data_IF_943818971400
#
_entry.id   IF_943818971400
#
_cell.length_a   1.000
_cell.length_b   1.000
_cell.length_c   1.000
_cell.angle_alpha   90.00
_cell.angle_beta   90.00
_cell.angle_gamma   90.00
#
_symmetry.space_group_name_H-M   'P 1'
#
loop_
_entity.id
_entity.type
_entity.pdbx_description
1 polymer ?
#
# COMPACT_ATOMS: atom_id res chain seq x y z
N UNK A 1 -35.67 -35.90 -18.04
CA UNK A 1 -35.12 -35.14 -19.09
C UNK A 1 -35.10 -34.12 -18.27
N UNK A 2 -34.33 -33.11 -17.57
CA UNK A 2 -34.42 -31.93 -17.00
C UNK A 2 -33.43 -31.17 -17.61
N UNK A 3 -33.77 -29.73 -18.49
CA UNK A 3 -33.45 -29.02 -19.23
C UNK A 3 -32.38 -27.80 -18.62
N UNK A 4 -31.39 -28.24 -18.35
CA UNK A 4 -30.15 -27.25 -17.40
C UNK A 4 -29.72 -26.18 -18.51
N UNK A 5 -30.78 -25.13 -18.98
CA UNK A 5 -29.88 -23.92 -19.40
C UNK A 5 -29.23 -23.15 -18.86
N UNK A 6 -28.11 -23.36 -18.87
CA UNK A 6 -27.67 -22.07 -17.86
C UNK A 6 -27.26 -21.00 -18.99
N UNK A 7 -28.02 -20.29 -17.88
CA UNK A 7 -28.43 -18.62 -18.16
C UNK A 7 -27.05 -18.57 -17.42
N UNK A 8 -26.21 -18.17 -18.81
CA UNK A 8 -24.51 -17.39 -18.50
C UNK A 8 -25.25 -15.69 -18.25
N UNK A 9 -25.66 -15.56 -16.91
CA UNK A 9 -25.87 -13.93 -16.46
C UNK A 9 -24.54 -12.71 -17.11
N UNK A 10 -25.09 -11.57 -18.08
CA UNK A 10 -24.34 -11.00 -18.37
C UNK A 10 -22.99 -10.21 -17.47
N UNK A 11 -22.40 -10.30 -18.05
CA UNK A 11 -20.84 -9.82 -17.17
C UNK A 11 -20.85 -8.52 -16.43
N UNK A 12 -21.07 -8.26 -14.77
CA UNK A 12 -21.19 -6.79 -14.49
C UNK A 12 -20.48 -5.82 -15.21
N UNK A 13 -21.30 -4.90 -14.91
CA UNK A 13 -20.70 -3.69 -15.82
C UNK A 13 -19.12 -3.21 -15.76
N UNK A 14 -18.44 -3.18 -15.03
CA UNK A 14 -17.36 -3.21 -14.29
C UNK A 14 -16.35 -4.28 -15.21
N UNK A 15 -16.22 -4.94 -15.79
CA UNK A 15 -15.88 -6.16 -16.43
C UNK A 15 -16.05 -5.83 -18.27
N UNK A 16 -17.48 -5.09 -18.47
CA UNK A 16 -17.77 -4.96 -19.85
C UNK A 16 -16.87 -3.25 -19.75
N UNK A 17 -16.08 -2.16 -19.28
CA UNK A 17 -15.83 -1.51 -18.99
C UNK A 17 -14.35 -1.56 -19.61
N UNK A 18 -13.69 -3.08 -18.80
CA UNK A 18 -12.57 -3.34 -18.90
C UNK A 18 -12.43 -3.77 -20.35
N UNK A 19 -12.77 -4.74 -20.67
CA UNK A 19 -13.44 -5.73 -21.81
C UNK A 19 -13.04 -4.64 -22.74
N UNK A 20 -14.01 -3.18 -23.14
CA UNK A 20 -14.10 -2.34 -23.55
C UNK A 20 -12.54 -1.85 -24.19
N UNK A 21 -11.88 -1.38 -22.77
CA UNK A 21 -10.76 -0.60 -22.85
C UNK A 21 -9.74 -1.61 -23.43
N UNK A 22 -9.63 -2.52 -22.97
CA UNK A 22 -8.87 -3.88 -23.57
C UNK A 22 -8.98 -4.35 -25.57
N UNK A 23 -10.16 -3.66 -25.81
CA UNK A 23 -10.54 -4.24 -26.93
C UNK A 23 -9.95 -2.86 -27.95
N UNK A 24 -10.03 -1.79 -27.22
CA UNK A 24 -9.46 -0.70 -27.38
C UNK A 24 -8.32 -0.08 -27.90
N UNK A 25 -7.19 -0.42 -26.92
CA UNK A 25 -6.00 -0.73 -26.70
C UNK A 25 -5.24 -1.44 -27.93
N UNK A 26 -5.90 -2.77 -28.04
CA UNK A 26 -5.60 -4.16 -29.13
C UNK A 26 -5.69 -2.95 -30.59
N UNK A 27 -6.65 -2.79 -30.83
CA UNK A 27 -7.08 -2.07 -32.15
C UNK A 27 -6.65 -0.71 -32.47
N UNK A 28 -5.62 0.22 -31.37
CA UNK A 28 -4.97 1.81 -31.18
C UNK A 28 -3.65 0.92 -31.49
N UNK A 29 -3.28 -0.14 -31.24
CA UNK A 29 -1.80 -0.75 -31.22
C UNK A 29 -1.46 -1.73 -32.55
N UNK A 30 -2.64 -2.19 -33.13
CA UNK A 30 -2.85 -3.16 -34.33
C UNK A 30 -2.99 -1.80 -35.57
N UNK A 31 -3.20 -0.62 -35.79
CA UNK A 31 -3.48 0.44 -36.48
C UNK A 31 -2.23 1.20 -36.26
N UNK A 32 -1.55 0.75 -35.19
CA UNK A 32 -0.31 2.10 -35.08
C UNK A 32 -1.08 3.51 -34.75
N UNK A 33 -2.03 3.18 -33.97
CA UNK A 33 -2.54 4.43 -33.61
C UNK A 33 -1.68 5.33 -32.26
N UNK A 34 -1.47 4.09 -31.40
CA UNK A 34 -0.46 4.21 -30.39
C UNK A 34 0.75 3.08 -30.54
N UNK A 35 1.88 3.49 -29.90
CA UNK A 35 2.57 2.09 -29.62
C UNK A 35 2.09 1.20 -28.44
N UNK A 36 2.65 0.26 -28.66
CA UNK A 36 2.68 -1.01 -27.81
C UNK A 36 3.34 -0.45 -26.70
N UNK A 37 2.77 -0.26 -25.03
CA UNK A 37 3.75 0.07 -24.21
C UNK A 37 5.38 -1.08 -23.49
N UNK A 38 6.46 -0.40 -23.87
CA UNK A 38 7.66 -0.91 -23.81
C UNK A 38 8.06 -0.95 -22.43
N UNK A 39 7.96 -2.88 -22.29
CA UNK A 39 8.14 -2.87 -20.34
C UNK A 39 9.68 -3.30 -20.37
N UNK A 40 10.76 -3.09 -21.49
CA UNK A 40 12.11 -2.92 -20.88
C UNK A 40 12.57 -2.30 -20.18
N UNK A 41 13.68 -2.49 -19.06
CA UNK A 41 14.07 -0.88 -18.32
C UNK A 41 14.94 -0.17 -18.37
N UNK A 42 15.49 -0.36 -19.78
CA UNK A 42 15.71 1.20 -20.73
C UNK A 42 14.91 2.22 -20.92
N UNK A 43 14.10 1.47 -21.88
CA UNK A 43 12.96 2.16 -22.19
C UNK A 43 12.00 2.32 -21.11
N UNK A 44 12.18 2.17 -20.08
CA UNK A 44 11.20 2.90 -19.19
C UNK A 44 11.56 3.73 -18.57
N UNK A 45 13.17 3.75 -17.97
CA UNK A 45 14.11 4.85 -17.57
C UNK A 45 13.77 6.34 -18.89
N UNK A 46 13.98 5.48 -20.09
CA UNK A 46 14.06 6.93 -21.24
C UNK A 46 12.28 7.74 -21.52
N UNK A 47 11.65 6.52 -21.53
CA UNK A 47 10.45 7.33 -20.90
C UNK A 47 10.14 7.59 -19.90
N UNK A 48 11.12 7.57 -18.40
CA UNK A 48 10.96 8.71 -17.53
C UNK A 48 11.34 10.25 -17.77
N UNK A 49 12.00 9.95 -19.16
CA UNK A 49 12.46 11.71 -19.50
C UNK A 49 14.16 11.58 -19.18
N UNK A 50 14.85 10.56 -18.31
CA UNK A 50 16.35 10.27 -17.83
C UNK A 50 16.40 11.34 -16.92
N UNK A 51 17.69 11.40 -16.32
CA UNK A 51 18.29 12.35 -15.39
C UNK A 51 18.42 11.02 -14.87
N UNK A 52 19.31 12.00 -13.22
CA UNK A 52 19.76 11.30 -12.19
C UNK A 52 18.43 10.57 -11.69
N UNK A 53 19.18 9.10 -11.17
CA UNK A 53 18.10 8.28 -10.75
C UNK A 53 18.71 8.00 -9.02
N UNK A 54 19.60 8.51 -8.37
CA UNK A 54 20.73 8.45 -7.22
C UNK A 54 21.34 6.84 -7.47
N UNK A 55 21.29 6.53 -6.50
CA UNK A 55 22.28 4.81 -6.06
C UNK A 55 21.49 4.09 -7.11
N UNK A 56 22.19 3.45 -8.27
CA UNK A 56 21.70 1.93 -8.65
C UNK A 56 21.32 0.80 -7.69
N UNK A 57 22.17 1.05 -6.82
CA UNK A 57 21.63 -0.29 -5.81
C UNK A 57 20.84 -0.73 -5.19
N UNK A 58 20.02 1.01 -5.23
CA UNK A 58 18.35 1.05 -4.32
C UNK A 58 17.37 0.67 -5.85
N UNK A 59 17.46 0.63 -6.69
CA UNK A 59 16.29 0.34 -7.40
C UNK A 59 16.23 -0.15 -9.03
N UNK A 60 17.71 -0.43 -9.25
CA UNK A 60 17.55 -1.07 -10.88
C UNK A 60 17.70 -2.33 -10.55
N UNK A 61 18.42 -2.68 -9.78
CA UNK A 61 17.85 -4.61 -9.92
C UNK A 61 16.25 -4.71 -9.59
N UNK A 62 15.76 -3.92 -8.46
CA UNK A 62 14.28 -4.21 -8.40
C UNK A 62 13.28 -4.11 -10.03
N UNK A 63 14.30 -2.79 -10.52
CA UNK A 63 13.31 -2.92 -11.88
C UNK A 63 13.57 -3.75 -12.70
N UNK A 64 14.74 -4.45 -13.10
CA UNK A 64 15.06 -5.43 -13.71
C UNK A 64 14.50 -6.37 -12.93
N UNK A 65 13.98 -6.93 -12.52
CA UNK A 65 13.41 -8.38 -12.05
C UNK A 65 11.71 -7.95 -12.03
N UNK A 66 11.28 -6.52 -11.69
CA UNK A 66 9.99 -6.31 -11.49
C UNK A 66 9.47 -6.52 -13.45
N UNK A 67 10.02 -5.97 -14.12
CA UNK A 67 9.77 -5.88 -15.80
C UNK A 67 9.88 -7.39 -15.99
N UNK A 68 11.09 -8.24 -15.58
CA UNK A 68 10.78 -9.42 -15.77
C UNK A 68 9.64 -10.25 -15.21
N UNK A 69 9.27 -10.18 -14.05
CA UNK A 69 8.45 -10.92 -13.32
C UNK A 69 6.78 -10.57 -14.27
N UNK A 70 7.17 -9.29 -14.73
CA UNK A 70 5.42 -8.60 -15.28
C UNK A 70 5.19 -9.35 -16.65
N UNK A 71 6.62 -9.74 -17.34
CA UNK A 71 6.87 -10.36 -18.87
C UNK A 71 6.20 -11.34 -18.64
N UNK A 72 6.76 -12.26 -17.82
CA UNK A 72 6.97 -13.74 -17.51
C UNK A 72 6.00 -14.34 -16.93
N UNK A 73 5.39 -13.52 -15.67
CA UNK A 73 4.41 -13.89 -14.56
C UNK A 73 2.81 -12.94 -14.74
N UNK A 74 2.79 -12.21 -14.78
CA UNK A 74 1.19 -11.48 -14.66
C UNK A 74 0.56 -11.70 -15.44
N UNK A 75 0.96 -12.10 -16.34
CA UNK A 75 -0.06 -12.09 -17.55
C UNK A 75 -1.09 -10.87 -18.51
N UNK A 76 -0.54 -9.88 -17.83
CA UNK A 76 -1.38 -8.78 -18.44
C UNK A 76 -1.79 -8.51 -19.42
N UNK A 77 -3.19 -8.10 -19.42
CA UNK A 77 -4.29 -7.46 -20.26
C UNK A 77 -3.50 -6.21 -21.39
N UNK A 78 -4.16 -5.87 -22.70
CA UNK A 78 -3.13 -4.61 -23.18
C UNK A 78 -3.70 -3.29 -21.90
N UNK A 79 -4.83 -3.19 -21.40
CA UNK A 79 -4.95 -2.17 -19.92
C UNK A 79 -3.98 -2.38 -19.01
N UNK A 80 -3.83 -3.94 -18.38
CA UNK A 80 -2.91 -4.19 -17.34
C UNK A 80 -1.52 -3.51 -17.80
N UNK A 81 -1.07 -3.85 -19.19
CA UNK A 81 0.58 -3.52 -19.49
C UNK A 81 0.66 -1.71 -19.66
N UNK A 82 -0.63 -1.05 -19.75
CA UNK A 82 -0.92 0.28 -20.22
C UNK A 82 -0.67 0.57 -18.90
N UNK A 83 -1.36 0.12 -17.63
CA UNK A 83 -1.38 0.47 -16.55
C UNK A 83 0.04 0.58 -16.10
N UNK A 84 0.77 -0.78 -15.58
CA UNK A 84 2.16 -1.68 -15.81
C UNK A 84 3.15 -0.27 -15.50
N UNK A 85 2.99 0.05 -17.06
CA UNK A 85 4.03 1.29 -17.83
C UNK A 85 3.81 2.50 -17.54
N UNK A 86 2.87 2.74 -17.36
CA UNK A 86 2.22 4.58 -16.27
C UNK A 86 3.42 4.38 -14.99
N UNK A 87 2.29 2.98 -14.52
CA UNK A 87 3.09 3.24 -13.08
C UNK A 87 4.39 3.57 -12.67
N UNK A 88 5.75 2.44 -13.49
CA UNK A 88 6.58 2.24 -13.28
C UNK A 88 7.21 3.47 -13.94
N UNK A 89 6.89 4.22 -15.30
CA UNK A 89 7.62 5.31 -15.63
C UNK A 89 7.16 6.84 -14.81
N UNK A 90 6.22 6.74 -14.42
CA UNK A 90 5.31 7.56 -13.40
C UNK A 90 6.39 7.13 -11.62
N UNK A 91 6.53 6.01 -11.25
CA UNK A 91 7.49 6.11 -9.72
C UNK A 91 8.98 6.87 -10.84
N UNK A 92 9.86 6.05 -11.85
CA UNK A 92 10.72 6.20 -11.83
C UNK A 92 11.08 8.09 -12.42
N UNK A 93 9.95 8.69 -12.65
CA UNK A 93 10.11 10.69 -12.68
C UNK A 93 10.07 11.02 -11.24
N UNK A 94 9.29 10.53 -10.47
CA UNK A 94 9.12 10.77 -9.66
C UNK A 94 10.46 10.43 -8.70
N UNK A 95 11.34 10.03 -8.51
CA UNK A 95 12.17 9.52 -8.26
C UNK A 95 13.50 10.26 -9.17
N UNK A 96 13.90 10.37 -10.19
CA UNK A 96 13.87 11.58 -10.83
C UNK A 96 13.98 13.34 -10.08
N UNK A 97 12.34 13.37 -9.78
CA UNK A 97 12.11 14.53 -9.18
C UNK A 97 12.99 14.86 -7.52
N UNK A 98 12.60 13.63 -6.87
CA UNK A 98 12.88 13.69 -5.98
C UNK A 98 14.74 13.96 -5.70
N UNK A 99 15.38 13.14 -6.15
CA UNK A 99 16.99 12.95 -6.68
C UNK A 99 17.10 14.62 -6.72
N UNK A 100 16.89 15.69 -8.24
CA UNK A 100 17.16 16.40 -8.30
C UNK A 100 16.55 17.57 -6.99
N UNK A 101 15.56 17.43 -6.46
CA UNK A 101 15.42 18.39 -5.17
C UNK A 101 16.02 18.21 -4.29
N UNK A 102 16.78 17.29 -3.96
CA UNK A 102 17.93 16.51 -2.87
C UNK A 102 18.86 17.27 -3.28
N UNK A 103 19.39 17.44 -4.36
CA UNK A 103 21.09 18.15 -4.67
C UNK A 103 20.64 19.62 -4.46
N UNK A 104 19.63 20.17 -4.76
CA UNK A 104 19.66 21.66 -4.83
C UNK A 104 19.17 21.67 -3.32
N UNK A 105 18.61 20.81 -2.46
CA UNK A 105 18.14 21.04 -0.76
C UNK A 105 18.86 19.74 -0.24
N UNK A 106 19.98 20.07 0.13
CA UNK A 106 20.21 18.90 1.02
C UNK A 106 20.34 19.25 2.33
N UNK A 107 19.80 20.32 3.08
CA UNK A 107 19.11 20.81 3.94
C UNK A 107 17.78 19.59 4.62
N UNK A 108 16.95 19.17 3.61
CA UNK A 108 15.92 17.94 3.71
C UNK A 108 16.31 16.95 4.28
N UNK A 109 18.25 16.76 4.61
CA UNK A 109 18.55 15.45 5.10
C UNK A 109 18.34 15.84 6.38
N UNK A 110 18.21 16.71 6.97
CA UNK A 110 18.18 17.28 8.52
C UNK A 110 16.96 17.32 9.40
N UNK A 111 16.04 17.91 8.70
CA UNK A 111 14.41 17.67 8.79
C UNK A 111 14.11 16.17 9.80
N UNK A 112 13.92 16.44 10.95
CA UNK A 112 13.93 15.85 12.07
C UNK A 112 12.76 15.23 12.12
N UNK A 113 12.30 13.64 12.21
CA UNK A 113 11.33 12.92 12.33
C UNK A 113 11.42 12.15 13.99
N UNK A 114 11.31 13.16 15.03
CA UNK A 114 11.06 12.39 16.37
C UNK A 114 10.56 11.21 16.68
N UNK A 115 10.88 10.62 17.54
CA UNK A 115 9.61 9.11 17.69
C UNK A 115 8.54 9.00 16.92
N UNK A 116 8.72 8.37 16.00
CA UNK A 116 7.97 7.64 15.18
C UNK A 116 6.49 7.16 15.44
N UNK A 117 5.69 7.05 15.35
CA UNK A 117 4.73 5.95 15.36
C UNK A 117 4.36 5.20 14.19
N UNK A 118 4.34 3.98 15.03
CA UNK A 118 4.54 3.35 13.61
C UNK A 118 3.41 1.96 13.56
N UNK A 119 2.32 2.35 12.78
CA UNK A 119 0.91 1.12 13.10
C UNK A 119 0.94 0.04 12.44
N UNK A 120 1.84 -0.82 12.92
CA UNK A 120 1.84 -2.44 12.29
C UNK A 120 0.70 -3.26 12.49
N UNK A 121 0.28 -3.89 11.82
CA UNK A 121 -0.87 -5.04 11.46
C UNK A 121 -0.41 -5.50 9.64
N UNK A 122 -1.19 -6.56 9.61
CA UNK A 122 -1.79 -7.27 8.24
C UNK A 122 -2.28 -6.44 7.62
N UNK A 123 -2.43 -6.41 6.20
CA UNK A 123 -3.27 -5.90 5.27
C UNK A 123 -4.59 -6.72 6.02
N UNK A 124 -5.57 -5.20 6.14
CA UNK A 124 -7.20 -5.88 6.13
C UNK A 124 -6.96 -6.24 8.09
N UNK A 125 -6.27 -5.72 8.92
CA UNK A 125 -6.51 -5.81 10.15
C UNK A 125 -7.32 -4.73 11.09
N UNK A 126 -7.31 -3.67 10.01
CA UNK A 126 -7.45 -2.70 10.80
C UNK A 126 -6.92 -1.02 11.15
N UNK A 127 -5.54 -1.50 10.59
CA UNK A 127 -4.92 -0.13 11.11
C UNK A 127 -5.04 1.12 10.06
N UNK A 128 -5.81 1.16 9.26
CA UNK A 128 -6.34 2.43 8.94
C UNK A 128 -6.98 3.20 9.77
N UNK A 129 -7.67 2.11 10.63
CA UNK A 129 -8.73 2.94 11.44
C UNK A 129 -7.60 3.76 12.70
N UNK A 130 -6.90 2.85 13.15
CA UNK A 130 -5.74 3.32 14.20
C UNK A 130 -5.47 4.65 13.86
N UNK A 131 -4.82 4.40 12.26
CA UNK A 131 -3.77 5.66 11.35
C UNK A 131 -4.61 6.52 11.28
N UNK A 132 -6.09 7.18 10.85
CA UNK A 132 -6.96 8.03 10.69
C UNK A 132 -7.38 8.89 12.07
N UNK A 133 -7.96 7.56 13.45
CA UNK A 133 -7.59 8.02 14.58
C UNK A 133 -6.94 9.28 14.85
N UNK A 134 -5.31 8.61 15.13
CA UNK A 134 -4.44 9.31 15.66
C UNK A 134 -3.94 10.12 14.40
N UNK A 135 -4.37 10.42 13.49
CA UNK A 135 -4.18 11.78 12.20
C UNK A 135 -5.35 12.65 12.75
N UNK A 136 -6.05 12.60 13.51
CA UNK A 136 -7.21 14.06 13.94
C UNK A 136 -6.01 14.11 15.33
N UNK A 137 -5.28 14.14 15.91
CA UNK A 137 -4.15 14.88 16.65
C UNK A 137 -3.40 15.89 15.62
N UNK A 138 -3.06 17.45 16.43
CA UNK A 138 -2.23 17.96 15.23
C UNK A 138 -1.28 17.79 16.00
N UNK A 139 -0.93 17.60 17.11
CA UNK A 139 0.27 16.70 17.46
C UNK A 139 1.62 15.88 16.85
N UNK A 140 1.23 15.27 15.62
CA UNK A 140 1.20 14.27 15.34
C UNK A 140 0.83 14.40 13.54
N UNK A 141 2.19 14.02 12.82
CA UNK A 141 2.20 14.38 11.51
C UNK A 141 2.01 13.01 11.05
N UNK A 142 1.24 12.53 9.45
CA UNK A 142 1.01 11.92 8.47
C UNK A 142 0.97 12.17 7.01
N UNK A 143 0.83 11.04 6.51
CA UNK A 143 1.17 11.32 5.00
C UNK A 143 -0.01 11.11 4.72
N UNK A 144 -0.54 12.35 3.68
CA UNK A 144 -1.57 12.60 2.58
C UNK A 144 -1.55 11.73 1.50
N UNK A 145 -2.87 11.03 0.95
CA UNK A 145 -2.51 9.97 -0.29
C UNK A 145 -1.99 10.70 -1.47
N UNK A 146 -2.15 12.02 -1.83
CA UNK A 146 -1.46 12.98 -2.65
C UNK A 146 0.02 12.95 -2.76
N UNK A 147 0.45 13.07 -1.20
CA UNK A 147 1.61 12.97 -0.87
C UNK A 147 2.60 11.71 -1.16
N UNK A 148 1.72 10.62 -0.69
CA UNK A 148 2.60 9.12 -0.69
C UNK A 148 2.55 8.36 -2.43
N UNK A 149 1.81 8.93 -3.36
CA UNK A 149 1.70 8.46 -4.82
C UNK A 149 2.39 9.80 -5.50
N UNK A 150 2.60 11.34 -5.31
CA UNK A 150 2.83 12.43 -5.91
C UNK A 150 4.05 13.11 -4.98
N UNK A 151 5.16 12.99 -4.36
CA UNK A 151 5.65 13.08 -3.06
C UNK A 151 6.08 14.50 -3.58
N UNK A 152 7.13 14.81 -4.47
CA UNK A 152 7.42 15.57 -5.84
C UNK A 152 6.73 16.07 -6.74
N UNK A 153 6.67 17.54 -7.22
CA UNK A 153 6.27 18.39 -8.14
C UNK A 153 5.14 19.25 -7.79
N UNK A 154 4.67 20.14 -8.80
CA UNK A 154 3.57 21.48 -8.66
C UNK A 154 2.50 20.94 -8.35
N UNK A 155 1.56 19.85 -9.37
CA UNK A 155 0.30 19.40 -9.44
C UNK A 155 -0.11 18.41 -8.66
N UNK A 156 0.71 17.84 -7.69
CA UNK A 156 0.47 16.97 -6.85
C UNK A 156 -1.03 16.32 -6.45
N UNK A 157 -1.54 17.11 -5.96
CA UNK A 157 -2.83 17.00 -5.85
C UNK A 157 -4.28 16.81 -6.83
N UNK A 158 -4.19 17.61 -7.82
CA UNK A 158 -4.72 17.32 -9.08
C UNK A 158 -4.23 16.27 -9.34
N UNK A 159 -2.93 15.50 -9.94
CA UNK A 159 -2.74 14.46 -10.19
C UNK A 159 -3.24 13.10 -9.61
N UNK A 160 -3.30 13.32 -8.02
CA UNK A 160 -3.91 12.39 -7.22
C UNK A 160 -5.24 12.21 -7.18
N UNK A 161 -5.79 13.57 -7.80
CA UNK A 161 -7.70 13.75 -7.90
C UNK A 161 -8.12 13.01 -9.07
N UNK A 162 -7.20 13.09 -10.14
CA UNK A 162 -7.66 12.58 -11.41
C UNK A 162 -7.09 11.09 -11.39
N UNK A 163 -6.31 10.27 -11.21
CA UNK A 163 -5.67 8.88 -10.66
C UNK A 163 -7.00 8.32 -9.71
N UNK A 164 -7.50 8.75 -8.58
CA UNK A 164 -9.00 8.29 -8.07
C UNK A 164 -10.14 8.52 -8.64
N UNK A 165 -10.17 9.47 -9.42
CA UNK A 165 -11.49 9.48 -10.34
C UNK A 165 -11.50 8.16 -11.92
N UNK A 166 -10.27 7.97 -12.52
CA UNK A 166 -10.13 6.99 -13.33
C UNK A 166 -10.05 5.74 -12.52
N UNK A 167 -9.68 5.55 -11.37
CA UNK A 167 -9.34 4.02 -10.94
C UNK A 167 -10.92 4.03 -10.41
N UNK A 168 -11.79 5.01 -9.62
CA UNK A 168 -12.80 4.49 -9.66
C UNK A 168 -13.96 3.93 -10.94
N UNK A 169 -13.70 4.61 -11.79
CA UNK A 169 -14.50 4.81 -12.67
C UNK A 169 -14.02 3.12 -13.43
N UNK A 170 -13.02 2.49 -13.35
CA UNK A 170 -12.56 1.19 -13.76
C UNK A 170 -12.71 0.08 -12.82
N UNK A 171 -12.68 0.43 -11.56
CA UNK A 171 -12.83 -0.23 -10.26
C UNK A 171 -13.53 0.29 -9.50
N UNK A 172 -15.01 0.00 -9.33
CA UNK A 172 -15.42 1.32 -8.31
C UNK A 172 -15.62 0.28 -7.00
N UNK A 173 -15.69 -1.18 -7.12
CA UNK A 173 -15.11 -1.57 -5.51
C UNK A 173 -14.18 -1.72 -4.80
N UNK A 174 -13.34 -1.07 -5.56
CA UNK A 174 -11.63 -0.78 -4.91
C UNK A 174 -12.44 0.58 -4.19
N UNK A 175 -12.77 1.57 -4.90
CA UNK A 175 -13.39 2.57 -4.11
C UNK A 175 -14.26 2.54 -2.34
N UNK A 176 -15.06 1.10 -2.39
CA UNK A 176 -15.90 0.67 -1.45
C UNK A 176 -14.75 -0.10 -0.50
N UNK A 177 -13.59 -0.72 -1.02
CA UNK A 177 -12.98 -1.62 -0.04
C UNK A 177 -12.20 -0.88 0.41
N UNK A 178 -11.35 0.05 0.02
CA UNK A 178 -10.38 1.17 0.37
C UNK A 178 -10.72 2.78 0.32
N UNK A 179 -11.88 3.00 0.78
CA UNK A 179 -12.51 4.53 0.36
C UNK A 179 -11.11 5.36 0.88
N UNK A 180 -10.66 6.21 -0.07
CA UNK A 180 -9.63 7.26 0.41
C UNK A 180 -9.76 8.75 -0.60
N UNK A 181 -9.37 9.91 -0.29
CA UNK A 181 -9.53 10.79 -1.34
C UNK A 181 -7.72 11.70 -0.84
N UNK A 182 -7.61 12.24 -2.23
CA UNK A 182 -6.21 12.84 -2.08
C UNK A 182 -6.05 13.86 -0.62
N UNK A 183 -6.64 14.50 -0.20
CA UNK A 183 -5.90 14.87 1.07
C UNK A 183 -6.41 14.24 2.21
N UNK A 184 -6.93 12.87 2.36
CA UNK A 184 -7.32 12.21 3.41
C UNK A 184 -5.58 11.25 4.09
N UNK A 185 -5.92 11.01 5.21
CA UNK A 185 -4.59 10.56 5.84
C UNK A 185 -4.49 9.12 5.30
N UNK A 186 -3.18 8.31 4.50
CA UNK A 186 -3.15 7.08 3.78
C UNK A 186 -1.82 6.94 3.99
N UNK A 187 -1.81 5.52 3.39
CA UNK A 187 -0.49 4.40 4.02
C UNK A 187 0.80 5.03 2.59
N UNK A 188 1.97 5.17 3.48
CA UNK A 188 3.10 5.42 2.40
C UNK A 188 3.80 4.41 1.72
N UNK A 189 2.53 3.49 1.29
CA UNK A 189 3.11 2.74 -0.50
C UNK A 189 3.28 3.01 -1.54
N UNK A 190 2.80 4.18 -1.91
CA UNK A 190 3.30 5.28 -2.93
C UNK A 190 4.84 5.57 -3.16
N UNK A 191 5.09 5.89 -1.15
CA UNK A 191 6.73 6.34 -1.32
C UNK A 191 7.46 4.89 -1.86
N UNK A 192 6.93 3.65 -1.59
CA UNK A 192 8.02 2.77 -1.77
C UNK A 192 8.50 2.64 -3.28
N UNK A 193 7.09 2.86 -4.10
CA UNK A 193 7.33 2.76 -5.40
C UNK A 193 8.18 3.35 -5.92
N UNK A 194 8.86 4.49 -5.47
CA UNK A 194 10.05 5.60 -6.38
C UNK A 194 11.34 4.16 -6.06
N UNK A 195 11.41 3.63 -5.36
CA UNK A 195 12.41 2.46 -4.99
C UNK A 195 12.05 1.30 -5.77
N UNK A 196 11.03 1.21 -6.80
CA UNK A 196 10.36 -0.02 -7.16
C UNK A 196 10.22 -1.16 -6.23
N UNK A 197 10.18 -0.97 -4.83
CA UNK A 197 9.99 -1.95 -4.42
C UNK A 197 8.66 -2.09 -3.12
N UNK A 198 8.55 -3.24 -2.95
CA UNK A 198 7.16 -3.70 -1.94
C UNK A 198 6.32 -4.08 -2.40
N UNK A 199 5.21 -4.06 -1.53
CA UNK A 199 3.84 -4.67 -1.54
C UNK A 199 2.74 -3.67 -2.44
N UNK A 200 3.06 -2.41 -3.42
CA UNK A 200 2.34 -2.31 -4.34
C UNK A 200 2.05 -3.13 -5.79
N UNK A 201 3.37 -3.70 -5.61
CA UNK A 201 3.28 -4.43 -7.16
C UNK A 201 2.70 -5.76 -7.04
N UNK A 202 3.02 -6.52 -5.80
CA UNK A 202 2.27 -7.79 -5.92
C UNK A 202 0.87 -7.65 -5.42
N UNK A 203 0.47 -6.94 -5.04
CA UNK A 203 -0.80 -6.37 -4.75
C UNK A 203 -1.78 -6.26 -5.82
N UNK A 204 -1.07 -6.38 -6.84
CA UNK A 204 -2.07 -5.57 -8.12
C UNK A 204 -1.27 -6.81 -9.03
N UNK A 205 -0.03 -7.05 -9.41
CA UNK A 205 0.13 -8.18 -10.11
C UNK A 205 0.47 -9.63 -9.56
N UNK A 206 0.47 -10.59 -10.49
CA UNK A 206 0.69 -12.12 -9.87
C UNK A 206 2.58 -11.50 -10.68
N UNK A 207 3.20 -11.85 -9.74
CA UNK A 207 4.80 -11.82 -9.63
C UNK A 207 5.71 -12.58 -8.69
N UNK A 208 5.63 -13.49 -8.19
CA UNK A 208 5.98 -14.06 -7.13
C UNK A 208 7.64 -14.44 -7.48
N UNK A 209 8.54 -14.33 -8.26
CA UNK A 209 9.83 -14.24 -8.36
C UNK A 209 10.41 -12.59 -7.71
N UNK A 210 9.45 -11.43 -8.01
CA UNK A 210 9.81 -10.02 -7.67
C UNK A 210 9.69 -10.56 -6.45
N UNK A 211 8.78 -10.98 -5.40
CA UNK A 211 8.07 -10.69 -4.23
C UNK A 211 8.83 -11.38 -3.37
N UNK A 212 9.19 -12.78 -4.03
CA UNK A 212 10.67 -13.49 -3.09
C UNK A 212 11.85 -12.78 -2.97
N UNK A 213 12.14 -11.89 -4.12
CA UNK A 213 13.52 -10.91 -4.17
C UNK A 213 12.89 -9.99 -3.38
N UNK A 214 12.14 -9.44 -2.98
CA UNK A 214 11.97 -8.11 -2.29
C UNK A 214 12.16 -8.71 -0.77
N UNK A 215 11.52 -10.44 -0.32
CA UNK A 215 11.75 -10.47 0.55
C UNK A 215 12.91 -11.17 1.22
N UNK A 216 14.07 -11.44 0.39
CA UNK A 216 15.21 -11.76 0.48
C UNK A 216 16.62 -10.74 0.53
N UNK A 217 16.33 -9.40 0.38
CA UNK A 217 17.56 -8.46 0.32
C UNK A 217 17.78 -7.56 1.10
N UNK A 218 18.53 -7.18 1.23
CA UNK A 218 19.24 -5.93 2.12
C UNK A 218 18.20 -4.88 1.86
N UNK A 219 16.88 -4.48 2.80
CA UNK A 219 16.30 -3.43 2.57
C UNK A 219 16.71 -1.77 3.48
N UNK A 220 18.00 -1.78 4.02
CA UNK A 220 18.38 -0.34 4.67
C UNK A 220 18.20 0.61 3.75
N UNK A 221 19.36 0.78 2.80
CA UNK A 221 18.86 1.64 1.13
C UNK A 221 17.28 2.39 1.27
N UNK A 222 16.97 1.02 0.90
CA UNK A 222 15.48 1.78 0.40
C UNK A 222 14.73 2.31 1.50
N UNK A 223 15.09 1.91 2.68
CA UNK A 223 14.43 2.74 3.58
C UNK A 223 15.09 4.60 4.11
N UNK A 224 16.42 3.93 4.10
CA UNK A 224 17.10 5.19 3.75
C UNK A 224 16.11 6.13 3.70
N UNK A 225 16.11 5.48 1.91
CA UNK A 225 15.25 7.07 0.73
C UNK A 225 13.73 6.91 0.90
N UNK A 226 13.36 5.98 2.31
CA UNK A 226 11.82 6.59 2.34
C UNK A 226 11.98 7.70 3.55
N UNK A 227 12.77 7.80 4.44
CA UNK A 227 13.20 8.50 5.50
C UNK A 227 13.06 9.28 4.78
N UNK A 228 14.04 9.66 3.30
CA UNK A 228 14.36 10.88 2.60
C UNK A 228 12.87 11.56 2.27
N UNK A 229 12.34 10.79 1.88
CA UNK A 229 10.71 11.30 1.41
C UNK A 229 10.24 11.78 2.17
N UNK A 230 9.78 10.94 3.76
CA UNK A 230 9.18 11.34 4.51
C UNK A 230 9.42 13.15 4.87
N UNK A 231 10.98 13.20 4.76
CA UNK A 231 11.32 14.25 5.45
C UNK A 231 11.31 15.71 4.22
N UNK A 232 11.69 15.18 3.16
CA UNK A 232 10.60 15.76 1.72
C UNK A 232 9.51 16.45 2.26
N UNK A 233 8.55 15.86 2.75
CA UNK A 233 7.26 16.06 2.92
C UNK A 233 7.02 16.92 3.76
N UNK A 234 7.41 16.23 4.88
CA UNK A 234 7.52 17.62 6.11
C UNK A 234 8.42 19.11 5.32
N UNK A 235 9.49 19.10 5.37
CA UNK A 235 9.85 20.19 4.35
C UNK A 235 9.15 20.86 3.58
N UNK A 236 8.70 19.97 2.82
CA UNK A 236 7.50 20.95 1.93
C UNK A 236 6.24 21.49 2.47
N UNK A 237 6.28 21.39 3.40
CA UNK A 237 5.10 22.02 4.55
C UNK A 237 5.59 22.88 4.97
N UNK A 238 6.93 23.18 5.34
CA UNK A 238 7.61 24.52 5.97
C UNK A 238 6.71 24.78 7.35
N UNK A 239 6.82 23.33 8.22
CA UNK A 239 6.40 23.30 9.41
C UNK A 239 7.75 23.39 10.43
N UNK A 240 7.85 24.32 11.40
CA UNK A 240 9.14 25.13 11.72
C UNK A 240 9.05 23.58 12.87
N UNK A 241 8.07 23.27 13.38
CA UNK A 241 8.04 22.29 14.60
C UNK A 241 8.19 20.64 14.21
N UNK A 242 9.21 19.93 14.84
CA UNK A 242 9.23 18.60 14.46
C UNK A 242 8.01 17.97 15.51
N UNK A 243 7.30 16.80 14.39
CA UNK A 243 6.24 16.08 14.72
C UNK A 243 6.61 14.86 14.59
N UNK A 244 6.10 13.76 16.05
CA UNK A 244 6.31 12.31 15.70
C UNK A 244 5.19 12.21 14.45
N UNK A 245 5.45 11.59 13.78
CA UNK A 245 4.75 10.82 12.48
C UNK A 245 4.66 9.36 12.26
N UNK A 246 3.04 9.16 12.28
CA UNK A 246 2.39 8.78 12.33
C UNK A 246 2.38 7.41 10.91
N UNK A 247 3.39 6.54 11.17
CA UNK A 247 3.39 5.50 9.22
C UNK A 247 2.86 4.50 9.65
N UNK A 248 2.03 4.56 8.54
CA UNK A 248 1.53 3.28 8.33
C UNK A 248 1.48 2.41 7.16
N UNK A 249 1.95 1.57 7.11
CA UNK A 249 1.87 0.47 5.42
C UNK A 249 2.37 -0.84 5.73
N UNK A 250 1.90 -1.66 4.66
CA UNK A 250 2.21 -3.18 4.73
C UNK A 250 3.46 -3.69 5.17
N UNK A 251 4.24 -2.98 4.25
CA UNK A 251 5.56 -3.60 4.13
C UNK A 251 6.46 -3.60 5.47
N UNK A 252 5.94 -2.42 7.03
CA UNK A 252 6.67 -2.21 7.84
C UNK A 252 6.89 -3.35 8.10
N UNK A 253 5.46 -4.68 8.26
CA UNK A 253 5.96 -5.42 9.30
C UNK A 253 6.32 -6.84 8.32
N UNK A 254 7.06 -6.66 7.01
CA UNK A 254 8.17 -7.85 6.68
C UNK A 254 9.07 -7.28 6.52
N UNK A 255 9.54 -5.77 6.76
CA UNK A 255 11.23 -5.29 7.22
C UNK A 255 11.10 -4.84 8.38
N UNK A 256 10.44 -4.79 9.37
CA UNK A 256 10.40 -4.50 11.05
C UNK A 256 11.67 -4.01 11.25
N UNK A 257 12.63 -5.24 11.34
CA UNK A 257 14.04 -4.98 12.00
C UNK A 257 14.73 -4.11 11.40
N UNK A 258 14.79 -3.84 10.03
CA UNK A 258 15.23 -2.11 9.28
C UNK A 258 14.73 -0.95 10.05
N UNK A 259 13.70 -1.22 9.79
CA UNK A 259 12.82 -0.09 10.24
C UNK A 259 13.37 0.54 11.51
N UNK A 260 13.12 -0.65 12.68
CA UNK A 260 13.61 -0.11 14.23
C UNK A 260 14.68 0.44 14.49
N UNK A 261 16.21 -0.24 13.62
CA UNK A 261 16.90 -0.05 13.36
C UNK A 261 17.74 1.44 12.81
N UNK A 262 16.23 1.59 11.75
CA UNK A 262 16.31 3.25 11.05
C UNK A 262 15.94 4.39 12.11
N UNK A 263 14.99 3.62 13.14
CA UNK A 263 14.09 4.71 14.14
C UNK A 263 14.04 3.75 15.42
N UNK A 264 15.44 4.26 15.74
CA UNK A 264 15.84 3.39 17.13
C UNK A 264 14.71 4.07 18.79
N UNK A 265 14.10 5.20 18.27
CA UNK A 265 13.08 6.10 19.55
C UNK A 265 11.47 5.34 18.67
N UNK A 266 11.30 5.28 17.87
CA UNK A 266 10.28 4.61 17.34
C UNK A 266 9.08 4.00 18.39
N UNK A 267 7.89 3.89 18.09
CA UNK A 267 6.65 3.43 18.99
C UNK A 267 5.70 2.47 18.32
N UNK A 268 5.52 1.66 18.83
CA UNK A 268 4.42 0.83 18.05
C UNK A 268 2.94 0.30 18.61
N UNK A 269 2.55 0.99 17.67
CA UNK A 269 0.69 0.47 17.62
C UNK A 269 0.77 -1.02 16.96
N UNK A 270 0.71 -2.04 17.30
CA UNK A 270 -0.18 -3.47 17.01
C UNK A 270 -1.73 -3.78 16.82
N UNK A 271 -1.81 -3.89 15.50
CA UNK A 271 -3.23 -3.80 15.56
C UNK A 271 -3.20 -5.70 14.49
N UNK A 272 -3.97 -6.15 15.79
CA UNK A 272 -4.38 -7.62 15.58
C UNK A 272 -5.91 -8.08 15.62
N UNK A 273 -6.07 -9.17 14.13
CA UNK A 273 -7.73 -9.54 13.88
C UNK A 273 -7.53 -11.11 13.69
N UNK A 274 -8.57 -11.56 13.46
CA UNK A 274 -8.48 -13.04 13.47
C UNK A 274 -7.68 -13.08 12.13
N UNK A 275 -7.16 -14.39 12.33
CA UNK A 275 -5.87 -14.63 11.00
C UNK A 275 -6.53 -15.06 9.74
N UNK A 276 -7.86 -16.31 10.01
CA UNK A 276 -8.80 -16.40 8.77
C UNK A 276 -9.61 -15.13 7.95
N UNK A 277 -9.93 -14.12 9.18
CA UNK A 277 -10.74 -12.92 8.20
C UNK A 277 -9.54 -11.82 7.66
N UNK A 278 -8.37 -12.34 8.04
CA UNK A 278 -6.92 -11.44 7.42
C UNK A 278 -6.72 -11.72 6.12
N UNK A 279 -6.94 -13.18 5.68
CA UNK A 279 -5.95 -13.84 4.83
C UNK A 279 -7.33 -13.85 3.87
N UNK A 280 -8.51 -14.04 4.08
CA UNK A 280 -9.60 -13.90 3.02
C UNK A 280 -9.96 -12.54 2.04
N UNK A 281 -9.90 -11.63 3.25
CA UNK A 281 -9.82 -10.11 3.15
C UNK A 281 -8.81 -9.75 2.49
N UNK A 282 -7.14 -9.85 2.71
CA UNK A 282 -6.46 -9.51 1.83
C UNK A 282 -6.44 -10.52 0.15
N UNK A 283 -6.32 -11.62 0.37
CA UNK A 283 -6.83 -12.32 -1.01
C UNK A 283 -7.82 -11.44 -1.85
N UNK A 284 -9.11 -11.34 -1.02
CA UNK A 284 -10.01 -11.00 -2.31
C UNK A 284 -9.77 -9.19 -2.29
N UNK A 285 -8.66 -8.27 -2.05
CA UNK A 285 -8.24 -7.04 -2.19
C UNK A 285 -7.24 -7.40 -3.34
N UNK A 286 -6.05 -8.67 -3.28
CA UNK A 286 -5.51 -8.59 -4.90
C UNK A 286 -6.33 -9.29 -5.59
N UNK A 287 -6.86 -10.37 -5.53
CA UNK A 287 -8.31 -10.69 -6.70
C UNK A 287 -8.49 -9.67 -7.37
N UNK A 288 -8.78 -8.75 -6.20
CA UNK A 288 -9.90 -7.47 -7.09
C UNK A 288 -8.86 -6.54 -8.14
N UNK A 289 -7.57 -6.50 -7.61
CA UNK A 289 -6.80 -5.58 -8.38
C UNK A 289 -6.15 -6.32 -9.85
N UNK A 290 -6.33 -7.39 -9.29
CA UNK A 290 -5.52 -8.09 -10.45
C UNK A 290 -6.39 -8.65 -11.22
N UNK A 291 -7.89 -8.79 -11.37
CA UNK A 291 -8.42 -9.07 -12.11
C UNK A 291 -9.14 -7.81 -12.83
N UNK A 292 -8.44 -6.93 -12.34
CA UNK A 292 -8.40 -5.33 -13.25
C UNK A 292 -7.24 -5.49 -14.76
N UNK A 293 -6.45 -6.04 -14.24
CA UNK A 293 -4.98 -6.02 -15.13
C UNK A 293 -4.65 -7.34 -15.70
N UNK A 294 -5.62 -8.82 -15.46
CA UNK A 294 -4.69 -9.65 -15.75
C UNK A 294 -6.41 -10.50 -15.75
N UNK A 295 -6.69 -11.42 -17.65
CA UNK A 295 -7.49 -12.06 -17.58
C UNK A 295 -7.41 -13.42 -16.84
N UNK A 296 -6.04 -14.00 -16.33
CA UNK A 296 -5.59 -15.20 -15.79
C UNK A 296 -5.17 -15.42 -14.30
N UNK A 297 -6.36 -14.83 -13.64
CA UNK A 297 -5.96 -14.93 -12.02
C UNK A 297 -6.30 -16.26 -11.64
N UNK A 298 -5.62 -16.75 -10.91
CA UNK A 298 -5.74 -17.75 -10.03
C UNK A 298 -6.37 -17.74 -8.51
N UNK A 299 -7.53 -17.64 -8.04
CA UNK A 299 -7.93 -17.60 -6.84
C UNK A 299 -7.35 -18.45 -5.52
N UNK A 300 -7.09 -19.66 -6.10
CA UNK A 300 -6.31 -20.52 -5.32
C UNK A 300 -4.91 -20.47 -5.15
N UNK A 301 -4.19 -19.89 -5.94
CA UNK A 301 -2.80 -19.19 -5.64
C UNK A 301 -2.67 -18.25 -5.18
N UNK A 302 -4.00 -17.18 -5.40
CA UNK A 302 -3.66 -15.69 -4.64
C UNK A 302 -4.08 -16.25 -2.77
N UNK A 303 -4.93 -17.39 -2.43
CA UNK A 303 -5.36 -17.82 -1.22
C UNK A 303 -3.95 -18.49 -0.80
N UNK A 304 -3.00 -19.52 -1.15
CA UNK A 304 -1.55 -19.73 -0.74
C UNK A 304 -0.50 -18.85 -0.67
N UNK A 305 -0.51 -17.88 -1.70
CA UNK A 305 0.45 -16.97 -1.70
C UNK A 305 0.00 -15.48 -0.45
N UNK A 306 -1.17 -15.33 -0.13
CA UNK A 306 -1.40 -14.38 0.66
C UNK A 306 -1.53 -14.96 2.01
N UNK A 307 -1.95 -16.10 2.29
CA UNK A 307 -1.50 -16.70 3.84
C UNK A 307 0.46 -16.94 4.13
N UNK A 308 1.38 -17.57 2.77
CA UNK A 308 2.29 -17.59 3.22
C UNK A 308 2.69 -16.15 3.54
N UNK A 309 2.50 -15.08 2.84
CA UNK A 309 2.61 -13.32 3.40
C UNK A 309 2.28 -12.95 4.51
N UNK A 310 1.26 -13.41 5.26
CA UNK A 310 0.61 -13.10 6.30
C UNK A 310 1.73 -13.88 7.58
N UNK A 311 2.03 -15.46 7.18
CA UNK A 311 2.35 -15.99 7.66
C UNK A 311 4.19 -15.75 7.67
N UNK A 312 4.49 -15.02 6.91
CA UNK A 312 6.03 -14.93 7.35
C UNK A 312 5.88 -12.90 7.68
N UNK A 313 5.27 -12.47 7.58
CA UNK A 313 5.31 -10.97 8.26
C UNK A 313 4.85 -11.34 9.65
N UNK A 314 3.65 -12.38 10.32
CA UNK A 314 3.86 -11.99 11.44
C UNK A 314 5.19 -12.38 12.25
N UNK A 315 5.78 -13.79 11.37
CA UNK A 315 7.10 -14.17 12.40
C UNK A 315 8.40 -13.21 12.12
N UNK A 316 8.34 -12.53 10.81
CA UNK A 316 8.93 -11.08 11.27
C UNK A 316 8.82 -9.97 12.14
N UNK A 317 7.74 -10.24 12.47
CA UNK A 317 7.46 -8.58 13.63
C UNK A 317 7.87 -9.65 15.15
N UNK A 318 7.41 -10.51 15.36
CA UNK A 318 7.72 -11.03 16.31
C UNK A 318 9.26 -11.24 16.96
N UNK A 319 9.66 -11.78 15.82
CA UNK A 319 11.37 -11.68 15.90
C UNK A 319 12.19 -10.58 15.27
N UNK A 320 11.07 -9.41 15.09
CA UNK A 320 12.05 -8.32 15.28
C UNK A 320 11.76 -7.55 16.85
N UNK A 321 10.62 -8.04 17.15
CA UNK A 321 10.50 -7.02 18.63
C UNK A 321 11.06 -7.76 19.64
N UNK A 322 11.12 -9.00 19.57
CA UNK A 322 11.95 -9.60 20.62
C UNK A 322 13.51 -9.96 20.40
N UNK A 323 14.34 -9.09 19.51
CA UNK A 323 15.25 -8.46 19.24
C UNK A 323 16.07 -6.93 19.82
N UNK A 324 14.62 -6.15 19.81
CA UNK A 324 14.47 -5.28 20.34
C UNK A 324 13.45 -4.90 21.37
N UNK A 325 13.96 -5.36 22.74
CA UNK A 325 12.08 -5.43 23.61
C UNK A 325 12.48 -4.02 24.51
N UNK A 326 13.40 -3.30 24.18
CA UNK A 326 12.91 -1.81 24.75
C UNK A 326 12.03 -1.15 23.85
N UNK A 327 11.34 -1.21 22.57
CA UNK A 327 10.73 -0.46 22.39
C UNK A 327 9.02 -0.88 22.80
N UNK A 328 8.56 0.71 22.72
CA UNK A 328 7.58 0.76 23.58
C UNK A 328 6.73 -0.06 22.39
N UNK A 329 5.77 -1.12 22.70
CA UNK A 329 4.41 -1.77 21.83
C UNK A 329 2.82 -1.85 22.75
N UNK A 330 1.97 -0.91 22.09
CA UNK A 330 0.84 -1.57 22.37
C UNK A 330 -0.05 -2.33 21.52
N UNK A 331 -0.81 -3.08 21.87
CA UNK A 331 -1.45 -4.16 21.15
C UNK A 331 -2.94 -3.58 21.39
N UNK A 332 -3.78 -3.55 19.98
CA UNK A 332 -5.03 -3.53 19.69
C UNK A 332 -6.05 -4.22 18.91
N UNK A 333 -7.14 -5.02 19.99
CA UNK A 333 -7.76 -5.89 19.03
C UNK A 333 -8.80 -5.28 18.02
N UNK A 334 -9.17 -5.52 16.84
CA UNK A 334 -10.01 -5.46 15.72
C UNK A 334 -11.33 -4.82 16.18
N UNK A 335 -11.91 -6.13 16.91
CA UNK A 335 -13.14 -6.00 17.50
C UNK A 335 -13.21 -5.19 18.43
N UNK A 336 -12.37 -5.03 19.32
CA UNK A 336 -12.15 -4.43 20.34
C UNK A 336 -12.35 -2.98 20.36
N UNK A 337 -11.30 -2.45 19.18
CA UNK A 337 -11.54 -0.87 18.48
C UNK A 337 -12.95 -0.47 18.06
N UNK A 338 -13.98 -1.84 17.88
CA UNK A 338 -14.94 -1.89 17.47
C UNK A 338 -16.52 -1.67 17.87
N UNK A 339 -16.23 -2.16 19.29
CA UNK A 339 -16.84 -2.33 20.69
C UNK A 339 -16.36 -0.79 21.39
N UNK A 340 -14.93 -0.58 21.61
CA UNK A 340 -14.57 0.25 22.56
C UNK A 340 -13.68 1.19 22.21
N UNK A 341 -14.04 2.20 20.98
CA UNK A 341 -13.05 2.70 20.31
C UNK A 341 -12.56 3.23 21.16
N UNK A 342 -12.88 4.65 22.21
CA UNK A 342 -12.41 5.61 23.20
C UNK A 342 -11.47 4.79 23.86
N UNK A 343 -11.74 3.73 24.94
CA UNK A 343 -10.83 3.21 25.76
C UNK A 343 -9.96 2.53 24.72
N UNK A 344 -10.07 2.13 24.18
CA UNK A 344 -8.82 1.81 22.96
C UNK A 344 -7.73 2.53 22.93
N UNK A 345 -7.99 4.02 22.04
CA UNK A 345 -7.36 5.17 22.00
C UNK A 345 -6.68 5.47 23.26
N UNK A 346 -7.32 5.50 24.48
CA UNK A 346 -6.76 6.08 25.88
C UNK A 346 -5.96 5.06 26.22
N UNK A 347 -5.85 3.91 25.67
CA UNK A 347 -4.72 3.02 26.16
C UNK A 347 -3.40 3.03 24.99
N UNK A 348 -3.59 3.44 23.77
CA UNK A 348 -2.80 3.75 23.23
C UNK A 348 -2.04 4.94 23.79
N UNK A 349 -2.49 6.22 23.55
CA UNK A 349 -2.04 7.44 24.01
C UNK A 349 -1.09 7.14 25.03
N UNK A 350 -1.87 6.36 26.19
CA UNK A 350 -0.77 6.08 27.43
C UNK A 350 0.14 5.27 26.74
N UNK A 351 0.47 4.30 26.08
CA UNK A 351 1.50 3.58 25.54
C UNK A 351 1.98 4.22 25.09
N UNK A 352 1.97 5.51 24.08
CA UNK A 352 2.83 6.09 23.24
C UNK A 352 3.14 6.95 24.42
N UNK A 353 3.05 7.30 26.03
CA UNK A 353 3.34 8.15 26.52
C UNK A 353 3.28 9.75 26.18
N UNK A 354 1.59 9.82 25.78
CA UNK A 354 1.16 10.91 25.29
C UNK A 354 -0.68 10.88 26.04
N UNK A 355 -0.54 12.05 26.84
CA UNK A 355 -2.22 12.37 26.69
C UNK A 355 -3.56 12.15 25.71
N UNK A 356 -4.25 11.76 25.80
CA UNK A 356 -5.59 12.11 25.10
C UNK A 356 -6.41 13.00 25.42
N UNK A 357 -6.53 14.52 24.84
CA UNK A 357 -6.81 15.36 25.62
C UNK A 357 -8.56 15.09 25.14
N UNK A 358 -9.67 16.34 25.63
CA UNK A 358 -10.74 15.95 25.12
C UNK A 358 -10.99 16.37 23.76
N UNK A 359 -9.91 17.63 23.39
CA UNK A 359 -10.45 17.94 22.11
C UNK A 359 -10.16 16.86 21.05
N UNK A 360 -8.97 16.40 21.08
CA UNK A 360 -8.63 15.44 20.53
C UNK A 360 -9.76 14.04 20.47
N UNK A 361 -9.95 13.89 21.87
CA UNK A 361 -11.54 12.42 21.14
C UNK A 361 -12.27 13.30 20.43
N UNK A 362 -12.63 14.51 20.78
CA UNK A 362 -14.17 14.97 20.05
C UNK A 362 -13.67 15.06 18.49
N UNK A 363 -12.31 15.32 18.20
CA UNK A 363 -11.83 15.28 16.82
C UNK A 363 -12.27 14.13 16.28
N UNK A 364 -11.48 12.76 16.93
CA UNK A 364 -11.77 11.50 16.40
C UNK A 364 -13.46 11.39 16.95
N UNK A 365 -14.75 11.68 17.68
CA UNK A 365 -15.65 10.86 17.39
C UNK A 365 -16.12 11.68 16.19
N UNK A 366 -16.05 13.24 15.66
CA UNK A 366 -16.70 13.69 14.49
C UNK A 366 -16.21 13.02 13.20
N UNK A 367 -14.57 12.46 12.81
CA UNK A 367 -14.52 11.97 12.26
C UNK A 367 -15.46 10.52 12.19
N UNK A 368 -15.60 9.87 12.97
CA UNK A 368 -15.99 8.47 13.39
C UNK A 368 -17.51 8.48 12.52
N UNK A 369 -17.95 9.88 13.06
CA UNK A 369 -19.50 10.14 12.74
C UNK A 369 -19.31 10.35 11.45
N UNK A 370 -18.71 10.87 10.66
CA UNK A 370 -18.43 11.33 9.21
C UNK A 370 -18.33 10.12 8.19
N UNK A 371 -17.63 9.39 8.93
CA UNK A 371 -17.13 8.13 8.25
C UNK A 371 -18.23 6.68 8.07
N UNK A 372 -19.31 6.96 9.09
CA UNK A 372 -19.98 5.81 8.99
C UNK A 372 -21.14 6.62 8.39
N UNK A 373 -21.38 7.09 7.81
CA UNK A 373 -22.29 7.88 6.59
C UNK A 373 -22.46 7.18 5.87
N UNK A 374 -20.90 6.84 4.77
CA UNK A 374 -20.36 6.46 3.92
C UNK A 374 -20.26 5.21 3.70
N UNK A 375 -20.45 4.04 4.29
CA UNK A 375 -20.32 2.63 4.77
C UNK A 375 -21.32 1.96 3.74
N UNK A 376 -20.87 1.54 2.83
CA UNK A 376 -21.77 0.61 1.85
C UNK A 376 -21.52 -0.96 2.53
N UNK A 377 -22.43 -1.83 1.96
CA UNK A 377 -22.23 -2.89 2.56
C UNK A 377 -21.27 -3.98 2.18
N UNK A 378 -21.01 -4.81 3.36
CA UNK A 378 -19.95 -5.19 3.79
C UNK A 378 -19.33 -6.46 2.89
N UNK A 379 -18.44 -5.68 2.17
CA UNK A 379 -17.93 -7.29 0.95
C UNK A 379 -17.89 -8.79 1.55
N UNK A 380 -18.87 -9.64 1.42
CA UNK A 380 -18.25 -10.93 2.33
C UNK A 380 -17.73 -11.86 1.43
N UNK A 381 -16.62 -12.35 2.17
CA UNK A 381 -16.05 -12.89 1.20
C UNK A 381 -15.24 -14.18 2.21
N UNK A 382 -14.88 -15.32 1.40
CA UNK A 382 -14.35 -16.49 2.82
C UNK A 382 -13.50 -17.06 2.03
N UNK A 383 -12.35 -17.43 2.94
CA UNK A 383 -11.04 -18.52 2.61
C UNK A 383 -11.15 -19.21 1.87
N UNK A 384 -12.40 -20.29 1.93
CA UNK A 384 -13.07 -21.23 0.40
C UNK A 384 -13.14 -20.84 -0.63
N UNK A 385 -13.33 -19.72 -1.18
CA UNK A 385 -13.41 -18.82 -2.47
C UNK A 385 -11.71 -19.06 -2.69
N UNK A 386 -10.66 -18.85 -2.11
CA UNK A 386 -9.31 -19.24 -2.31
C UNK A 386 -8.62 -20.42 -2.10
N UNK A 387 -9.62 -21.62 -1.59
CA UNK A 387 -9.00 -22.94 -2.35
C UNK A 387 -8.48 -23.40 -0.40
N UNK A 388 -9.30 -22.63 0.62
CA UNK A 388 -8.54 -22.52 1.74
C UNK A 388 -9.23 -22.88 2.58
N UNK A 389 -9.20 -23.52 3.52
CA UNK A 389 -10.12 -23.97 5.13
C UNK A 389 -9.99 -23.02 5.88
N UNK A 390 -10.72 -22.83 6.84
CA UNK A 390 -10.30 -21.74 8.16
C UNK A 390 -9.20 -23.05 9.76
N UNK A 391 -9.64 -24.08 9.09
CA UNK A 391 -8.71 -24.97 9.65
C UNK A 391 -7.07 -24.66 9.49
N UNK A 392 -7.21 -24.80 8.11
CA UNK A 392 -5.77 -24.49 7.36
C UNK A 392 -5.08 -23.57 7.94
N UNK A 393 -5.54 -22.14 7.68
CA UNK A 393 -5.40 -21.09 7.96
C UNK A 393 -4.80 -20.75 9.60
N UNK A 394 -6.01 -21.71 10.32
CA UNK A 394 -5.25 -21.37 11.92
C UNK A 394 -3.75 -22.75 12.18
N UNK A 395 -3.87 -23.58 11.50
CA UNK A 395 -2.74 -24.30 11.73
C UNK A 395 -1.25 -23.79 11.31
N UNK A 396 -1.52 -22.75 10.01
CA UNK A 396 -0.21 -22.24 9.52
C UNK A 396 -0.02 -20.82 10.56
N UNK A 397 -0.89 -20.30 11.44
CA UNK A 397 -0.56 -19.06 12.01
C UNK A 397 -0.65 -19.10 12.53
N UNK A 398 -1.32 -20.34 14.17
CA UNK A 398 -0.80 -20.90 15.33
C UNK A 398 -2.39 -19.90 15.77
#
# INVERSE_FOLDING_TARGET
MLDTSSHASAPPPVRRRIAWANRALERAWARGWAPVPDLRPNALVDAAGGGELGDPGVWRANLELLCRAVEEEARLTPLGRTMAWGQIVGALRHRTQAHALWTRHPEIAEVPLPRPVLVLGQMRSGTTRVQRLLACDPRLGWTRHFESWNPVGRIRRLRAWGTLKAMGALNPEFSVIHPTSAGAPDEEIGLFSLSLYGATFESQWRVPSFARWCEGRDTQPIYQEFRRLLQTIAWLRGREEPRPWVIKVPQLTQDLSTVLALFPDARVVRVERDPVAVVASAASLARNQMRVQSNAVDDAWVGREWLRKVRLRRERVEAALAAVPRVPVVTVGFEEMGRDWLGTMRRVYAGLGMELTPEVAARMRAYLARSAKGRLERHRYTVEEFGLSAAEVRAALG
#
